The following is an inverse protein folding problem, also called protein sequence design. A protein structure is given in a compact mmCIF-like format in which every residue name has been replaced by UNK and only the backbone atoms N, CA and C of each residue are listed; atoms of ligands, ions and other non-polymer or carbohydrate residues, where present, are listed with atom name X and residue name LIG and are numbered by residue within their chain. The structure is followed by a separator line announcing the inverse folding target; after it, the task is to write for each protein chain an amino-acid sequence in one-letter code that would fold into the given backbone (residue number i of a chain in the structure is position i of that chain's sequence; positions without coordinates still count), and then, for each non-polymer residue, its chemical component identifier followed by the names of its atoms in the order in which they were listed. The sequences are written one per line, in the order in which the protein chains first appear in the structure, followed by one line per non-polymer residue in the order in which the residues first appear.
data_IF_730884644579
#
_entry.id   IF_730884644579
#
_cell.length_a   1.000
_cell.length_b   1.000
_cell.length_c   1.000
_cell.angle_alpha   90.00
_cell.angle_beta   90.00
_cell.angle_gamma   90.00
#
_symmetry.space_group_name_H-M   'P 1'
#
loop_
_entity.id
_entity.type
_entity.pdbx_description
1 polymer ?
#
# COMPACT_ATOMS: atom_id res chain seq x y z
N UNK A 1 -5.04 -58.10 52.52
CA UNK A 1 -6.07 -58.08 52.23
C UNK A 1 -6.01 -56.17 52.07
N UNK A 2 -6.53 -55.95 51.24
CA UNK A 2 -6.23 -54.21 51.04
C UNK A 2 -8.22 -54.10 51.58
N UNK A 3 -8.19 -53.10 52.61
CA UNK A 3 -9.66 -52.49 52.75
C UNK A 3 -10.33 -51.38 52.07
N UNK A 4 -10.90 -51.60 51.19
CA UNK A 4 -11.31 -50.86 50.14
C UNK A 4 -12.13 -49.64 51.09
N UNK A 5 -11.75 -48.74 51.27
CA UNK A 5 -12.70 -47.26 51.97
C UNK A 5 -14.40 -47.16 51.42
N UNK A 6 -14.91 -47.54 51.64
CA UNK A 6 -16.14 -47.26 50.96
C UNK A 6 -16.62 -45.45 50.91
N UNK A 7 -16.78 -45.03 49.88
CA UNK A 7 -17.11 -43.65 49.76
C UNK A 7 -18.66 -43.37 50.00
N UNK A 8 -18.38 -42.61 51.57
CA UNK A 8 -19.89 -42.40 52.29
C UNK A 8 -20.36 -41.13 50.99
N UNK A 9 -22.14 -41.77 50.49
CA UNK A 9 -22.72 -40.90 49.47
C UNK A 9 -22.61 -39.71 50.41
N UNK A 10 -22.40 -38.55 49.90
CA UNK A 10 -22.99 -37.08 50.41
C UNK A 10 -24.22 -37.13 49.99
N UNK A 11 -24.96 -36.54 51.20
CA UNK A 11 -26.72 -36.69 51.12
C UNK A 11 -26.59 -35.09 50.15
N UNK A 12 -27.80 -35.31 49.37
CA UNK A 12 -28.11 -34.60 48.13
C UNK A 12 -27.78 -32.64 48.62
N UNK A 13 -28.42 -32.48 49.80
CA UNK A 13 -28.58 -31.89 51.12
C UNK A 13 -27.03 -30.69 51.16
N UNK A 14 -26.14 -31.80 51.86
CA UNK A 14 -25.18 -31.68 51.68
C UNK A 14 -23.84 -30.63 50.43
N UNK A 15 -24.29 -31.69 49.52
CA UNK A 15 -23.97 -31.45 48.05
C UNK A 15 -24.35 -29.77 47.68
N UNK A 16 -25.59 -29.70 47.72
CA UNK A 16 -26.34 -28.31 47.41
C UNK A 16 -25.96 -27.01 48.21
N UNK A 17 -25.96 -27.39 49.93
CA UNK A 17 -25.20 -26.32 50.49
C UNK A 17 -23.80 -25.69 50.18
N UNK A 18 -22.95 -26.91 49.74
CA UNK A 18 -21.49 -26.90 49.59
C UNK A 18 -21.38 -26.12 48.27
N UNK A 19 -22.55 -25.98 46.91
CA UNK A 19 -22.34 -25.52 46.05
C UNK A 19 -22.82 -23.85 46.16
N UNK A 20 -23.43 -23.76 47.11
CA UNK A 20 -23.78 -22.28 47.98
C UNK A 20 -22.94 -21.55 48.61
N UNK A 21 -22.28 -22.57 48.84
CA UNK A 21 -21.22 -21.42 49.66
C UNK A 21 -19.67 -21.79 49.22
N UNK A 22 -19.58 -21.94 47.55
CA UNK A 22 -18.84 -22.39 47.27
C UNK A 22 -19.02 -21.18 46.19
N UNK A 23 -20.37 -20.75 45.65
CA UNK A 23 -20.73 -20.00 45.06
C UNK A 23 -20.76 -18.34 45.36
N UNK A 24 -21.45 -18.63 47.14
CA UNK A 24 -21.36 -17.40 47.53
C UNK A 24 -19.98 -16.93 48.34
N UNK A 25 -18.86 -17.70 48.22
CA UNK A 25 -17.32 -17.16 48.82
C UNK A 25 -16.35 -17.01 47.31
N UNK A 26 -17.07 -16.95 46.45
CA UNK A 26 -16.31 -16.71 45.12
C UNK A 26 -16.98 -15.38 44.56
N UNK A 27 -15.55 -14.57 44.85
CA UNK A 27 -15.38 -13.08 44.56
C UNK A 27 -16.09 -13.04 42.73
N UNK A 28 -15.13 -13.96 42.10
CA UNK A 28 -15.48 -14.09 40.84
C UNK A 28 -16.96 -14.36 40.46
N UNK A 29 -17.65 -14.96 40.97
CA UNK A 29 -18.82 -15.45 40.79
C UNK A 29 -19.88 -14.21 41.77
N UNK A 30 -19.84 -13.57 42.77
CA UNK A 30 -20.30 -12.49 42.93
C UNK A 30 -19.64 -11.42 42.59
N UNK A 31 -19.30 -11.25 41.18
CA UNK A 31 -19.21 -9.66 40.77
C UNK A 31 -18.13 -8.37 41.51
N UNK A 32 -17.55 -9.28 42.74
CA UNK A 32 -16.79 -8.84 43.58
C UNK A 32 -15.46 -8.51 43.52
N UNK A 33 -14.91 -8.67 42.47
CA UNK A 33 -13.68 -8.72 42.17
C UNK A 33 -12.88 -7.51 42.62
N UNK A 34 -11.61 -7.26 43.17
CA UNK A 34 -10.88 -6.39 43.75
C UNK A 34 -10.99 -5.27 42.30
N UNK A 35 -11.28 -4.00 42.34
CA UNK A 35 -10.87 -3.36 41.08
C UNK A 35 -9.96 -2.29 41.15
N UNK A 36 -8.98 -1.70 40.66
CA UNK A 36 -7.89 -0.65 41.01
C UNK A 36 -9.10 0.25 40.38
N UNK A 37 -9.76 1.04 41.01
CA UNK A 37 -10.69 2.62 40.96
C UNK A 37 -9.73 3.95 41.52
N UNK A 38 -8.47 4.70 40.56
CA UNK A 38 -8.07 5.64 40.64
C UNK A 38 -9.09 6.60 41.07
N UNK A 39 -9.22 7.46 42.04
CA UNK A 39 -10.10 9.12 42.24
C UNK A 39 -8.82 9.39 41.75
N UNK A 40 -8.76 10.31 40.71
CA UNK A 40 -8.09 11.15 40.26
C UNK A 40 -8.28 12.90 41.01
N UNK A 41 -7.01 13.21 41.56
CA UNK A 41 -7.06 14.71 41.97
C UNK A 41 -6.70 15.53 41.41
N UNK A 42 -7.16 16.81 41.30
CA UNK A 42 -7.06 18.12 40.88
C UNK A 42 -5.57 18.13 40.13
N UNK A 43 -4.63 17.89 41.18
CA UNK A 43 -2.86 18.11 40.55
C UNK A 43 -2.98 16.78 39.65
N UNK A 44 -3.15 15.52 39.80
CA UNK A 44 -3.05 14.45 39.15
C UNK A 44 -3.62 14.47 37.89
N UNK A 45 -4.62 15.43 37.58
CA UNK A 45 -5.36 15.53 36.47
C UNK A 45 -4.60 16.81 35.52
N UNK A 46 -3.81 17.47 36.42
CA UNK A 46 -3.52 18.44 36.10
C UNK A 46 -2.10 17.95 35.30
N UNK A 47 -0.83 17.76 36.18
CA UNK A 47 -0.05 16.78 35.64
C UNK A 47 -0.11 15.65 34.77
N UNK A 48 -1.20 14.94 34.21
CA UNK A 48 -1.60 13.75 33.17
C UNK A 48 -1.71 15.13 32.26
N UNK A 49 -2.62 15.95 31.97
CA UNK A 49 -2.81 16.95 30.98
C UNK A 49 -1.48 17.36 30.48
N UNK A 50 -0.52 18.00 31.02
CA UNK A 50 0.69 18.69 31.02
C UNK A 50 1.81 18.07 30.27
N UNK A 51 1.77 16.80 31.28
CA UNK A 51 2.95 15.61 30.45
C UNK A 51 2.45 15.07 29.12
N UNK A 52 1.19 15.03 29.48
CA UNK A 52 0.30 14.47 27.56
C UNK A 52 0.65 15.27 26.17
N UNK A 53 0.32 17.13 27.04
CA UNK A 53 0.77 17.96 26.19
C UNK A 53 2.04 17.95 25.55
N UNK A 54 3.02 18.03 26.60
CA UNK A 54 4.37 18.37 26.39
C UNK A 54 5.02 17.03 25.56
N UNK A 55 4.31 15.67 25.69
CA UNK A 55 5.03 14.94 24.74
C UNK A 55 4.81 14.93 23.26
N UNK A 56 3.13 15.22 23.23
CA UNK A 56 2.48 15.68 21.80
C UNK A 56 2.92 16.57 20.90
N UNK A 57 3.14 17.97 21.83
CA UNK A 57 3.83 19.20 21.14
C UNK A 57 5.30 19.10 21.01
N UNK A 58 6.05 18.27 21.45
CA UNK A 58 7.16 18.32 20.85
C UNK A 58 7.71 16.83 20.07
N UNK A 59 6.55 15.59 20.42
CA UNK A 59 6.98 15.09 18.72
C UNK A 59 6.08 15.88 17.22
N UNK A 60 5.07 16.36 17.32
CA UNK A 60 4.70 17.27 16.40
C UNK A 60 5.74 18.03 15.74
N UNK A 61 6.39 19.23 16.65
CA UNK A 61 7.82 19.67 16.31
C UNK A 61 8.63 18.85 15.60
N UNK A 62 9.21 17.90 16.60
CA UNK A 62 10.01 16.82 15.68
C UNK A 62 9.82 16.68 14.12
N UNK A 63 8.42 15.82 13.90
CA UNK A 63 7.95 15.66 12.54
C UNK A 63 8.03 16.52 12.15
N UNK A 64 7.79 17.93 12.30
CA UNK A 64 7.90 18.75 11.62
C UNK A 64 9.02 19.59 11.01
N UNK A 65 9.76 19.38 11.82
CA UNK A 65 11.58 19.91 11.08
C UNK A 65 11.95 18.77 10.53
N UNK A 66 11.74 17.83 10.85
CA UNK A 66 12.39 16.48 9.97
C UNK A 66 11.27 16.71 8.61
N UNK A 67 10.46 16.67 8.36
CA UNK A 67 10.09 16.63 7.13
C UNK A 67 9.84 18.10 6.64
N UNK A 68 10.35 18.89 6.98
CA UNK A 68 10.65 20.15 6.28
C UNK A 68 12.02 20.35 5.55
N UNK A 69 12.85 19.08 6.61
CA UNK A 69 13.89 19.26 5.00
C UNK A 69 14.07 18.34 4.40
N UNK A 70 12.74 17.36 4.18
CA UNK A 70 12.49 16.67 2.65
C UNK A 70 12.25 17.14 1.71
N UNK A 71 13.30 17.82 0.49
CA UNK A 71 12.96 18.33 -0.66
C UNK A 71 12.31 17.24 -1.27
N UNK A 72 10.70 17.98 -2.01
CA UNK A 72 10.32 17.05 -2.84
C UNK A 72 9.94 17.72 -4.65
N UNK A 73 10.22 17.23 -5.43
CA UNK A 73 9.60 17.74 -6.70
C UNK A 73 8.88 17.39 -7.31
N UNK A 74 7.59 17.75 -7.59
CA UNK A 74 6.47 16.96 -8.60
C UNK A 74 6.80 17.25 -10.26
N UNK A 75 6.48 16.38 -10.90
CA UNK A 75 6.79 16.23 -12.32
C UNK A 75 5.61 16.07 -13.42
N UNK A 76 4.48 16.94 -13.80
CA UNK A 76 3.15 16.72 -14.22
C UNK A 76 4.12 15.98 -15.66
N UNK A 77 3.45 14.90 -16.57
CA UNK A 77 3.73 14.69 -17.72
C UNK A 77 2.34 14.39 -18.63
N UNK A 78 1.24 13.97 -18.04
CA UNK A 78 -0.11 13.47 -18.47
C UNK A 78 0.03 14.54 -20.00
N UNK A 79 -0.51 15.70 -19.67
CA UNK A 79 -0.66 16.74 -20.68
C UNK A 79 0.60 16.97 -22.05
N UNK A 80 1.49 17.04 -21.53
CA UNK A 80 3.06 17.55 -22.48
C UNK A 80 3.06 15.72 -23.33
N UNK A 81 2.71 14.44 -22.64
CA UNK A 81 3.04 13.03 -23.27
C UNK A 81 1.95 12.66 -24.05
N UNK A 82 0.78 13.41 -23.55
CA UNK A 82 -0.97 12.92 -24.26
C UNK A 82 -0.65 13.05 -25.79
N UNK A 83 -1.35 11.10 -26.05
CA UNK A 83 -0.97 11.21 -27.43
C UNK A 83 0.20 10.59 -28.25
N UNK A 84 1.35 10.37 -27.12
CA UNK A 84 3.02 10.32 -27.76
C UNK A 84 3.01 8.97 -27.07
N UNK A 85 3.79 7.50 -27.76
CA UNK A 85 4.13 6.95 -26.95
C UNK A 85 5.30 6.83 -26.27
N UNK A 86 6.48 7.68 -26.69
CA UNK A 86 7.41 8.39 -26.07
C UNK A 86 7.68 9.15 -26.24
N UNK A 87 7.84 9.92 -25.26
CA UNK A 87 8.12 11.36 -24.50
C UNK A 87 9.05 11.82 -23.61
N UNK A 88 9.48 12.92 -24.15
CA UNK A 88 10.55 13.62 -23.77
C UNK A 88 10.44 14.45 -22.85
N UNK A 89 10.83 15.14 -21.79
CA UNK A 89 10.67 15.96 -21.05
C UNK A 89 11.98 16.41 -20.25
N UNK A 90 12.11 17.79 -20.17
CA UNK A 90 13.19 18.39 -19.57
C UNK A 90 12.44 19.02 -18.12
N UNK A 91 13.14 19.10 -16.87
CA UNK A 91 13.01 20.08 -15.67
C UNK A 91 14.31 19.95 -15.31
N UNK A 92 14.38 21.29 -14.46
CA UNK A 92 15.68 21.81 -13.56
C UNK A 92 15.13 21.52 -12.22
N UNK A 93 16.16 20.66 -11.49
CA UNK A 93 16.06 20.69 -10.14
C UNK A 93 15.77 22.24 -9.09
N UNK A 94 15.26 22.27 -8.54
CA UNK A 94 14.72 23.21 -7.59
C UNK A 94 15.71 23.33 -5.66
N UNK A 95 15.78 22.69 -5.57
CA UNK A 95 16.96 22.52 -4.56
C UNK A 95 17.78 21.27 -4.50
N UNK A 96 18.52 20.92 -3.98
CA UNK A 96 19.89 20.37 -3.71
C UNK A 96 18.73 18.46 -3.29
N UNK A 97 19.27 18.27 -3.59
CA UNK A 97 18.39 16.62 -3.29
C UNK A 97 19.79 15.77 -2.79
N UNK A 98 20.09 15.11 -1.84
CA UNK A 98 20.84 14.18 -1.40
C UNK A 98 20.30 12.89 -1.12
N UNK A 99 21.46 11.96 -2.06
CA UNK A 99 21.09 10.51 -2.09
C UNK A 99 20.81 9.69 -1.00
N UNK A 100 19.87 8.74 -0.64
CA UNK A 100 19.02 8.42 -1.69
C UNK A 100 18.02 9.03 -2.28
N UNK A 101 17.61 9.19 -3.48
CA UNK A 101 16.68 10.02 -4.06
C UNK A 101 15.40 9.09 -4.23
N UNK A 102 14.18 8.80 -4.14
CA UNK A 102 12.92 8.33 -4.18
C UNK A 102 12.26 8.58 -5.49
N UNK A 103 12.09 7.91 -6.43
CA UNK A 103 11.27 8.21 -7.69
C UNK A 103 10.24 7.48 -7.35
N UNK A 104 8.69 8.14 -7.48
CA UNK A 104 7.59 8.00 -7.39
C UNK A 104 7.02 8.27 -8.32
N UNK A 105 5.70 7.35 -9.52
CA UNK A 105 4.96 7.78 -9.92
C UNK A 105 3.46 8.28 -9.13
N UNK A 106 3.16 9.48 -9.70
CA UNK A 106 1.70 9.54 -8.94
C UNK A 106 0.42 9.67 -9.93
N UNK A 107 -0.34 8.81 -9.00
CA UNK A 107 -1.91 9.07 -9.96
C UNK A 107 -2.84 9.91 -8.90
N UNK A 108 -3.86 10.92 -10.35
CA UNK A 108 -4.68 11.45 -9.68
C UNK A 108 -5.75 11.30 -9.85
N UNK A 109 -7.04 10.67 -9.02
CA UNK A 109 -8.19 10.09 -9.63
C UNK A 109 -8.66 8.86 -9.83
N UNK A 110 -7.73 7.99 -9.50
CA UNK A 110 -7.76 6.26 -9.49
C UNK A 110 -8.17 6.06 -8.30
N UNK A 111 -9.41 5.44 -7.84
CA UNK A 111 -9.82 4.53 -7.05
C UNK A 111 -9.43 3.56 -6.62
N UNK A 112 -8.23 2.66 -6.21
CA UNK A 112 -7.88 1.54 -5.95
C UNK A 112 -8.72 1.02 -4.65
N UNK A 113 -9.24 1.68 -3.92
CA UNK A 113 -10.29 1.56 -2.56
C UNK A 113 -11.24 1.31 -2.92
N UNK A 114 -11.84 1.34 -3.78
CA UNK A 114 -13.12 0.75 -4.40
C UNK A 114 -13.68 -0.32 -4.07
N UNK A 115 -14.59 -0.97 -2.92
CA UNK A 115 -14.69 -2.55 -2.95
C UNK A 115 -15.17 -3.24 -3.94
N UNK A 116 -14.97 -3.35 -5.15
CA UNK A 116 -15.54 -4.18 -6.38
C UNK A 116 -14.00 -3.91 -6.91
N UNK A 117 -13.49 -3.05 -7.09
CA UNK A 117 -11.95 -3.10 -7.01
C UNK A 117 -10.99 -3.89 -6.51
N UNK A 118 -10.87 -3.61 -4.65
CA UNK A 118 -9.92 -4.28 -4.59
C UNK A 118 -10.63 -6.14 -3.95
N UNK A 119 -11.99 -6.39 -4.83
CA UNK A 119 -12.26 -7.51 -4.35
C UNK A 119 -11.59 -8.39 -5.52
N UNK A 120 -11.61 -7.71 -6.42
CA UNK A 120 -11.48 -8.08 -8.29
C UNK A 120 -9.90 -8.82 -8.64
N UNK A 121 -9.60 -9.97 -7.75
CA UNK A 121 -8.31 -10.48 -7.92
C UNK A 121 -8.59 -12.09 -7.49
N UNK A 122 -7.68 -12.81 -7.96
CA UNK A 122 -7.16 -14.14 -7.11
C UNK A 122 -5.83 -14.36 -6.38
N UNK A 123 -6.40 -14.49 -5.21
CA UNK A 123 -5.52 -14.73 -4.29
C UNK A 123 -4.73 -15.82 -4.13
N UNK A 124 -5.51 -17.03 -4.73
CA UNK A 124 -5.21 -17.89 -5.28
C UNK A 124 -3.76 -18.19 -5.91
N UNK A 125 -3.77 -17.43 -7.24
CA UNK A 125 -3.15 -16.97 -8.66
C UNK A 125 -1.91 -16.27 -7.84
N UNK A 126 -1.74 -15.09 -7.52
CA UNK A 126 -1.16 -14.42 -6.71
C UNK A 126 0.05 -14.75 -5.70
N UNK A 127 -0.38 -15.99 -5.31
CA UNK A 127 0.28 -16.73 -4.46
C UNK A 127 1.10 -18.00 -4.59
N UNK A 128 1.08 -18.80 -6.28
CA UNK A 128 1.51 -19.61 -6.63
C UNK A 128 0.88 -20.89 -6.63
N UNK A 129 -0.43 -20.87 -5.87
CA UNK A 129 -1.42 -21.88 -5.42
C UNK A 129 -2.03 -22.70 -6.54
N UNK A 130 -2.73 -22.03 -7.05
CA UNK A 130 -4.15 -22.76 -8.03
C UNK A 130 -4.06 -21.34 -9.31
N UNK A 131 -4.19 -21.96 -10.12
CA UNK A 131 -5.10 -21.27 -11.53
C UNK A 131 -6.64 -20.74 -11.42
N UNK A 132 -6.92 -21.19 -9.85
CA UNK A 132 -8.48 -21.01 -9.73
C UNK A 132 -8.07 -19.20 -10.01
N UNK A 133 -9.76 -18.84 -10.86
CA UNK A 133 -10.01 -17.29 -11.14
C UNK A 133 -10.78 -16.40 -9.73
N UNK A 134 -11.37 -17.61 -8.90
CA UNK A 134 -11.92 -16.94 -7.50
C UNK A 134 -12.82 -16.09 -7.74
N UNK A 135 -12.67 -14.57 -6.82
CA UNK A 135 -13.68 -13.38 -7.45
C UNK A 135 -13.30 -12.48 -8.42
N UNK A 136 -12.03 -12.86 -9.22
CA UNK A 136 -11.81 -12.19 -10.34
C UNK A 136 -12.61 -11.05 -11.02
N UNK A 137 -14.02 -11.43 -11.02
CA UNK A 137 -15.22 -10.55 -12.09
C UNK A 137 -15.12 -9.01 -12.09
N UNK A 138 -14.76 -8.42 -13.27
CA UNK A 138 -15.42 -8.62 -14.62
C UNK A 138 -14.16 -9.43 -15.27
N UNK A 139 -12.74 -9.74 -14.77
CA UNK A 139 -11.46 -9.74 -15.55
C UNK A 139 -11.07 -11.26 -15.40
N UNK A 140 -11.90 -12.59 -16.51
CA UNK A 140 -11.42 -13.63 -15.90
C UNK A 140 -10.52 -14.42 -17.12
N UNK A 141 -10.54 -14.10 -18.36
CA UNK A 141 -10.07 -14.70 -19.37
C UNK A 141 -8.88 -13.67 -20.17
N UNK A 142 -8.20 -13.89 -20.91
CA UNK A 142 -6.68 -13.24 -21.29
C UNK A 142 -7.47 -11.90 -22.08
N UNK A 143 -8.81 -12.14 -22.96
CA UNK A 143 -9.77 -11.35 -24.32
C UNK A 143 -10.15 -10.12 -23.11
N UNK A 144 -9.79 -10.20 -21.99
CA UNK A 144 -10.94 -9.38 -21.19
C UNK A 144 -9.07 -8.21 -20.41
N UNK A 145 -8.04 -8.64 -20.51
CA UNK A 145 -6.87 -8.19 -20.75
C UNK A 145 -6.76 -6.97 -21.48
N UNK A 146 -5.49 -5.99 -21.75
CA UNK A 146 -5.27 -5.04 -22.64
C UNK A 146 -4.81 -5.94 -23.57
N UNK A 147 -5.30 -5.58 -24.99
CA UNK A 147 -5.23 -6.66 -26.20
C UNK A 147 -3.66 -6.22 -26.65
N UNK A 148 -2.96 -5.61 -26.56
CA UNK A 148 -1.13 -4.81 -26.79
C UNK A 148 -0.10 -6.22 -25.95
N UNK A 149 -0.31 -6.46 -24.77
CA UNK A 149 0.30 -7.24 -23.96
C UNK A 149 -0.08 -8.54 -24.02
N UNK A 150 -1.53 -9.01 -24.13
CA UNK A 150 -1.48 -10.23 -25.07
C UNK A 150 -1.67 -10.94 -26.16
N UNK A 151 -0.81 -9.92 -26.99
CA UNK A 151 -1.23 -9.71 -28.71
C UNK A 151 0.46 -10.17 -28.61
N UNK A 152 1.55 -9.25 -27.93
CA UNK A 152 2.96 -9.85 -27.55
C UNK A 152 3.57 -11.14 -27.24
N UNK A 153 2.33 -11.12 -26.09
CA UNK A 153 2.67 -12.88 -25.43
C UNK A 153 2.23 -13.76 -26.55
N UNK A 154 1.25 -13.70 -27.00
CA UNK A 154 0.53 -14.57 -28.12
C UNK A 154 1.47 -14.90 -29.25
N UNK A 155 1.91 -13.75 -30.03
CA UNK A 155 3.43 -13.90 -30.93
C UNK A 155 4.44 -14.82 -30.05
N UNK A 156 5.03 -14.45 -29.57
CA UNK A 156 6.39 -15.20 -28.78
C UNK A 156 5.82 -16.30 -28.52
N UNK A 157 4.62 -16.88 -28.29
CA UNK A 157 4.05 -18.74 -27.63
C UNK A 157 4.13 -19.29 -29.01
N UNK A 158 4.08 -18.41 -30.11
CA UNK A 158 3.45 -19.02 -32.14
C UNK A 158 4.99 -19.25 -32.32
N UNK A 159 5.91 -18.21 -32.35
CA UNK A 159 7.03 -18.01 -33.03
C UNK A 159 7.98 -19.03 -31.85
N UNK A 160 7.90 -19.37 -30.40
CA UNK A 160 8.43 -20.53 -29.96
C UNK A 160 8.18 -21.36 -30.77
N UNK A 161 6.97 -22.13 -30.51
CA UNK A 161 6.39 -23.31 -31.46
C UNK A 161 6.75 -23.40 -33.19
N UNK A 162 6.63 -22.18 -34.16
CA UNK A 162 7.72 -22.76 -34.79
C UNK A 162 8.73 -22.90 -35.42
N UNK A 163 9.65 -22.45 -33.90
CA UNK A 163 10.64 -22.93 -33.90
C UNK A 163 11.74 -24.68 -33.58
N UNK A 164 10.51 -25.05 -33.12
CA UNK A 164 10.60 -26.48 -32.69
C UNK A 164 10.24 -27.47 -34.04
N UNK A 165 9.50 -26.90 -34.81
CA UNK A 165 8.92 -28.03 -36.20
C UNK A 165 9.32 -27.57 -37.26
N UNK A 166 10.41 -27.04 -37.57
CA UNK A 166 11.14 -27.44 -38.85
C UNK A 166 11.33 -28.28 -39.11
N UNK A 167 10.64 -28.87 -40.18
CA UNK A 167 10.92 -30.20 -40.97
C UNK A 167 9.90 -29.76 -42.09
N UNK A 168 10.56 -30.19 -43.47
CA UNK A 168 10.78 -29.39 -44.61
C UNK A 168 9.56 -30.16 -45.12
N UNK A 169 8.40 -29.19 -45.88
CA UNK A 169 7.58 -29.15 -46.86
C UNK A 169 7.09 -27.99 -47.57
N UNK A 170 6.50 -27.50 -48.76
CA UNK A 170 6.36 -26.75 -49.42
C UNK A 170 5.42 -25.03 -49.43
N UNK A 171 5.79 -24.67 -49.89
CA UNK A 171 5.66 -22.99 -49.69
C UNK A 171 4.33 -22.38 -49.67
N UNK A 172 3.55 -22.72 -50.60
CA UNK A 172 2.12 -21.84 -51.25
C UNK A 172 0.88 -22.73 -50.08
N UNK A 173 0.98 -24.12 -49.59
CA UNK A 173 -0.19 -24.47 -49.32
C UNK A 173 0.19 -24.66 -47.41
N UNK A 174 1.05 -24.04 -47.07
CA UNK A 174 1.65 -23.91 -45.72
C UNK A 174 1.22 -22.40 -45.33
N UNK A 175 0.96 -21.56 -46.22
CA UNK A 175 0.53 -19.92 -44.96
C UNK A 175 -0.95 -19.98 -45.26
N UNK A 176 -1.25 -20.57 -46.22
CA UNK A 176 -3.17 -20.61 -45.55
C UNK A 176 -3.41 -21.24 -44.22
N UNK A 177 -2.87 -22.87 -44.68
CA UNK A 177 -2.81 -23.66 -43.07
C UNK A 177 -2.40 -22.89 -41.80
N UNK A 178 -1.08 -22.54 -41.61
CA UNK A 178 -0.23 -21.89 -41.14
C UNK A 178 -1.76 -20.86 -40.15
N UNK A 179 -1.90 -19.18 -41.12
CA UNK A 179 -2.53 -18.63 -40.75
C UNK A 179 -3.80 -18.84 -40.19
N UNK A 180 -4.43 -20.21 -40.58
CA UNK A 180 -5.99 -21.26 -40.13
C UNK A 180 -5.50 -21.23 -38.49
N UNK A 181 -4.55 -22.24 -38.54
CA UNK A 181 -3.91 -22.72 -37.21
C UNK A 181 -3.36 -21.91 -36.15
N UNK A 182 -2.64 -20.62 -36.59
CA UNK A 182 -2.69 -19.47 -35.60
C UNK A 182 -3.70 -19.14 -35.39
N UNK A 183 -4.76 -18.58 -35.70
CA UNK A 183 -6.00 -18.01 -35.86
C UNK A 183 -6.64 -19.09 -34.97
N UNK A 184 -6.64 -20.75 -35.05
CA UNK A 184 -7.77 -20.76 -33.89
C UNK A 184 -6.45 -21.24 -32.89
N UNK A 185 -5.21 -21.23 -32.56
CA UNK A 185 -4.10 -21.01 -31.88
C UNK A 185 -4.19 -19.82 -30.60
N UNK A 186 -4.61 -19.17 -31.43
CA UNK A 186 -4.55 -17.62 -31.08
C UNK A 186 -5.67 -17.24 -30.33
N UNK A 187 -7.45 -18.14 -30.73
CA UNK A 187 -8.52 -17.85 -30.24
C UNK A 187 -8.56 -18.81 -28.94
N UNK A 188 -7.82 -20.01 -29.25
CA UNK A 188 -7.95 -20.81 -27.82
C UNK A 188 -7.21 -20.19 -26.40
N UNK A 189 -6.29 -19.29 -26.74
CA UNK A 189 -5.02 -18.28 -25.88
C UNK A 189 -6.03 -17.52 -25.10
N UNK A 190 -7.04 -16.89 -26.12
CA UNK A 190 -7.83 -15.43 -25.55
C UNK A 190 -8.75 -16.25 -25.07
N UNK A 191 -8.99 -17.14 -25.10
CA UNK A 191 -10.29 -18.17 -24.16
C UNK A 191 -9.67 -19.14 -22.70
N UNK A 192 -8.33 -18.77 -22.88
CA UNK A 192 -8.17 -19.19 -21.49
C UNK A 192 -7.81 -18.52 -20.18
N UNK A 193 -7.87 -18.96 -18.88
CA UNK A 193 -7.91 -17.94 -17.76
C UNK A 193 -6.79 -17.18 -18.10
N UNK A 194 -6.94 -16.13 -17.42
CA UNK A 194 -6.19 -15.14 -17.31
C UNK A 194 -5.02 -15.17 -16.12
N UNK A 195 -4.22 -15.30 -16.45
CA UNK A 195 -3.21 -15.14 -14.74
C UNK A 195 -1.66 -14.05 -14.89
N UNK A 196 -2.26 -13.26 -13.90
CA UNK A 196 -2.63 -13.03 -12.96
C UNK A 196 -4.59 -12.66 -13.41
N UNK A 197 -5.45 -12.72 -13.08
CA UNK A 197 -6.95 -11.91 -13.25
C UNK A 197 -7.22 -11.23 -12.22
N UNK A 198 -8.55 -10.26 -13.03
CA UNK A 198 -8.62 -9.63 -12.50
C UNK A 198 -8.75 -7.96 -12.55
N UNK A 199 -9.20 -6.97 -12.12
CA UNK A 199 -9.67 -5.56 -12.39
C UNK A 199 -8.21 -5.00 -11.54
N UNK A 200 -7.62 -5.12 -10.48
CA UNK A 200 -6.51 -4.65 -10.35
C UNK A 200 -4.89 -5.51 -10.74
N UNK A 201 -5.21 -6.49 -11.36
CA UNK A 201 -3.83 -6.82 -12.41
C UNK A 201 -4.01 -6.06 -13.66
N UNK A 202 -5.02 -6.32 -14.29
CA UNK A 202 -5.35 -5.54 -15.68
C UNK A 202 -4.69 -4.04 -15.84
N UNK A 203 -5.23 -3.48 -14.78
CA UNK A 203 -4.87 -1.99 -14.60
C UNK A 203 -3.42 -1.56 -13.52
N UNK A 204 -2.59 -2.93 -13.88
CA UNK A 204 -1.08 -2.13 -13.70
C UNK A 204 -0.80 -0.99 -14.07
N UNK A 205 -0.03 -0.56 -13.64
CA UNK A 205 0.99 0.63 -13.94
C UNK A 205 2.15 0.41 -14.83
N UNK A 206 2.21 0.36 -16.59
CA UNK A 206 3.09 0.30 -16.86
C UNK A 206 4.14 1.24 -17.95
N UNK A 207 3.75 2.73 -17.37
CA UNK A 207 4.88 3.66 -18.32
C UNK A 207 6.34 3.38 -17.92
N UNK A 208 7.23 3.57 -18.34
CA UNK A 208 8.58 3.12 -17.77
C UNK A 208 9.37 4.60 -17.67
N UNK A 209 10.53 4.84 -17.13
CA UNK A 209 10.78 5.87 -16.57
C UNK A 209 12.42 6.14 -17.07
N UNK A 210 13.47 6.41 -17.64
CA UNK A 210 14.12 6.53 -18.17
C UNK A 210 15.01 7.91 -18.06
N UNK A 211 15.80 8.40 -16.79
CA UNK A 211 16.81 10.10 -16.48
C UNK A 211 17.94 9.94 -16.92
N UNK A 212 18.41 11.05 -17.13
CA UNK A 212 19.51 11.28 -17.90
C UNK A 212 19.97 12.55 -17.94
N UNK A 213 20.99 12.78 -17.70
CA UNK A 213 21.67 14.69 -17.81
C UNK A 213 22.69 14.86 -18.80
N UNK A 214 22.95 15.92 -19.56
CA UNK A 214 23.98 16.26 -20.49
C UNK A 214 25.03 17.08 -19.84
N UNK A 215 25.97 16.31 -20.30
CA UNK A 215 27.18 17.11 -19.91
C UNK A 215 27.56 18.19 -20.92
N UNK A 216 28.84 19.07 -20.06
CA UNK A 216 29.02 20.27 -20.77
C UNK A 216 29.52 20.08 -22.41
N UNK A 217 29.85 18.81 -22.68
CA UNK A 217 30.31 18.10 -24.14
C UNK A 217 28.40 18.07 -24.82
N UNK A 218 27.70 18.18 -23.92
CA UNK A 218 26.18 18.02 -24.67
C UNK A 218 26.05 16.45 -24.69
N UNK A 219 27.16 14.98 -23.90
CA UNK A 219 26.84 13.92 -24.14
C UNK A 219 25.85 13.54 -23.08
N UNK A 220 24.92 12.68 -22.93
CA UNK A 220 23.95 11.92 -22.70
C UNK A 220 24.89 11.37 -21.73
N UNK A 221 24.32 11.60 -19.91
CA UNK A 221 25.07 10.52 -18.80
C UNK A 221 23.59 10.01 -18.31
N UNK A 222 23.59 8.87 -18.29
CA UNK A 222 22.43 7.97 -17.51
C UNK A 222 22.49 8.18 -16.30
N UNK A 223 21.49 8.35 -15.50
CA UNK A 223 21.01 8.44 -13.85
C UNK A 223 20.38 7.08 -13.66
N UNK A 224 21.27 6.14 -13.04
CA UNK A 224 21.06 4.95 -12.71
C UNK A 224 19.67 4.89 -11.94
N UNK A 225 18.37 4.29 -12.26
CA UNK A 225 17.44 3.83 -11.12
C UNK A 225 17.42 2.77 -10.66
N UNK A 226 17.65 2.79 -9.46
CA UNK A 226 17.50 1.00 -8.84
C UNK A 226 15.94 1.35 -8.44
N UNK A 227 15.60 -0.30 -8.88
CA UNK A 227 14.32 -0.52 -9.17
C UNK A 227 14.20 -1.86 -8.39
N UNK A 228 15.54 -2.18 -7.68
CA UNK A 228 15.50 -3.26 -6.87
C UNK A 228 15.09 -2.95 -5.58
N UNK A 229 13.93 -4.01 -4.42
CA UNK A 229 13.93 -3.64 -3.09
C UNK A 229 13.17 -2.22 -2.90
N UNK A 230 12.03 -2.31 -3.83
CA UNK A 230 10.63 -1.38 -3.86
C UNK A 230 9.93 -1.54 -3.43
N UNK A 231 9.57 -3.12 -3.39
CA UNK A 231 8.34 -3.65 -2.10
C UNK A 231 8.48 -4.05 -1.41
N UNK A 232 7.91 -4.31 -0.44
CA UNK A 232 7.56 -4.58 0.95
C UNK A 232 8.24 -5.76 1.24
N UNK A 233 9.33 -6.69 1.93
CA UNK A 233 9.82 -7.76 2.27
C UNK A 233 8.60 -9.07 2.52
N UNK A 234 7.63 -9.06 3.04
CA UNK A 234 6.85 -9.57 3.40
C UNK A 234 5.26 -9.54 2.21
N UNK A 235 5.81 -8.68 1.59
CA UNK A 235 4.70 -9.13 -0.05
C UNK A 235 5.77 -9.88 -0.99
N UNK A 236 6.87 -9.52 -0.95
CA UNK A 236 7.56 -10.42 -1.85
C UNK A 236 7.89 -12.05 -1.42
N UNK A 237 7.24 -12.44 -0.50
CA UNK A 237 7.55 -14.13 -0.11
C UNK A 237 6.47 -14.39 -0.23
N UNK A 238 5.34 -13.20 -0.69
CA UNK A 238 3.93 -14.21 -0.86
C UNK A 238 3.32 -14.43 -2.11
N UNK A 239 3.75 -13.01 -3.10
CA UNK A 239 3.62 -13.63 -4.68
C UNK A 239 4.97 -14.34 -5.32
N UNK A 240 4.09 -15.16 -6.12
CA UNK A 240 4.64 -16.28 -6.45
C UNK A 240 3.59 -16.44 -8.42
N UNK A 241 4.96 -17.29 -9.10
CA UNK A 241 4.56 -17.31 -10.58
C UNK A 241 3.84 -18.45 -10.03
N UNK A 242 2.75 -18.77 -11.24
CA UNK A 242 1.68 -20.14 -11.23
C UNK A 242 2.31 -20.98 -12.19
N UNK A 243 2.40 -20.53 -13.70
CA UNK A 243 2.76 -21.31 -14.67
C UNK A 243 3.57 -20.08 -15.81
N UNK A 244 4.23 -20.12 -16.13
CA UNK A 244 5.05 -19.16 -16.95
C UNK A 244 4.56 -18.96 -18.05
N UNK A 245 3.97 -20.26 -18.65
CA UNK A 245 3.26 -20.75 -20.12
C UNK A 245 1.96 -19.84 -20.24
N UNK A 246 1.08 -19.27 -19.15
CA UNK A 246 0.09 -18.78 -19.17
C UNK A 246 -0.33 -17.81 -18.61
N UNK A 247 1.15 -17.32 -17.99
CA UNK A 247 0.69 -15.67 -17.09
C UNK A 247 1.22 -14.83 -18.27
N UNK A 248 0.37 -13.53 -18.17
CA UNK A 248 0.92 -12.61 -18.74
C UNK A 248 1.24 -11.43 -18.36
N UNK A 249 2.16 -11.53 -16.88
CA UNK A 249 2.95 -10.85 -15.97
C UNK A 249 3.81 -11.51 -15.47
N UNK A 250 4.69 -11.39 -15.04
CA UNK A 250 5.44 -11.64 -13.75
C UNK A 250 4.84 -11.35 -12.32
N UNK A 251 4.61 -11.75 -11.40
CA UNK A 251 3.76 -11.90 -10.36
C UNK A 251 4.69 -11.73 -9.40
N UNK A 252 5.90 -12.00 -9.45
CA UNK A 252 7.15 -11.78 -8.20
C UNK A 252 8.07 -10.27 -8.60
N UNK A 253 7.40 -9.57 -10.02
CA UNK A 253 8.43 -8.47 -10.22
C UNK A 253 7.93 -7.69 -9.47
N UNK A 254 8.43 -7.01 -8.48
CA UNK A 254 8.60 -6.01 -7.63
C UNK A 254 7.37 -4.43 -7.98
N UNK A 255 7.67 -4.07 -9.12
CA UNK A 255 6.76 -3.00 -9.79
C UNK A 255 4.99 -3.46 -9.67
N UNK A 256 4.93 -5.08 -9.71
CA UNK A 256 3.76 -5.30 -9.75
C UNK A 256 3.36 -5.81 -8.56
N UNK A 257 4.48 -6.10 -7.65
CA UNK A 257 4.03 -6.49 -5.76
C UNK A 257 3.27 -4.76 -5.48
N UNK A 258 4.15 -4.05 -5.77
CA UNK A 258 4.07 -2.62 -5.11
C UNK A 258 2.71 -1.95 -5.50
N UNK A 259 2.32 -2.21 -6.78
CA UNK A 259 0.72 -2.43 -7.60
C UNK A 259 -0.39 -3.20 -6.79
N UNK A 260 -0.27 -4.08 -6.90
CA UNK A 260 -1.01 -5.04 -5.89
C UNK A 260 -1.61 -4.41 -4.48
N UNK A 261 -0.63 -3.76 -4.18
CA UNK A 261 -1.18 -2.94 -2.29
C UNK A 261 -2.38 -1.86 -2.85
N UNK A 262 -3.23 -1.75 -2.71
CA UNK A 262 -3.97 -0.99 -2.75
C UNK A 262 -4.00 0.59 -1.75
N UNK A 263 -3.76 1.57 -2.43
CA UNK A 263 -3.90 2.80 -2.20
C UNK A 263 -5.25 3.35 -1.20
N UNK A 264 -4.87 3.60 -0.12
CA UNK A 264 -6.55 4.38 -0.04
C UNK A 264 -7.26 5.89 -0.04
N UNK A 265 -6.35 6.31 -1.21
CA UNK A 265 -7.23 8.06 -1.48
C UNK A 265 -7.06 7.69 -3.11
N UNK A 266 -7.61 8.35 -3.64
CA UNK A 266 -7.58 7.96 -5.02
C UNK A 266 -6.68 9.34 -5.87
N UNK A 267 -6.06 9.83 -4.82
CA UNK A 267 -4.75 10.31 -5.13
C UNK A 267 -3.52 9.91 -4.40
N UNK A 268 -2.65 9.54 -5.32
CA UNK A 268 -1.41 8.34 -4.57
C UNK A 268 -0.20 8.80 -5.27
N UNK A 269 0.70 7.89 -4.52
CA UNK A 269 1.91 8.13 -5.27
C UNK A 269 2.27 6.24 -4.82
N UNK A 270 3.48 5.71 -5.64
CA UNK A 270 3.93 4.58 -5.21
C UNK A 270 5.62 4.41 -6.09
N UNK A 271 6.16 3.81 -4.89
CA UNK A 271 7.81 3.93 -5.38
C UNK A 271 7.93 3.20 -6.33
N UNK A 272 8.34 3.80 -7.27
CA UNK A 272 9.12 2.99 -8.92
C UNK A 272 10.57 3.04 -9.06
N UNK A 273 11.33 3.75 -8.20
CA UNK A 273 12.65 3.47 -7.90
C UNK A 273 13.40 4.37 -7.29
N UNK A 274 14.25 4.09 -6.98
CA UNK A 274 15.64 5.17 -6.08
C UNK A 274 17.02 5.28 -7.26
N UNK A 275 17.08 7.17 -7.29
CA UNK A 275 18.38 7.37 -7.26
C UNK A 275 19.38 7.31 -6.48
N UNK A 276 20.84 6.97 -6.49
CA UNK A 276 22.21 6.43 -5.55
C UNK A 276 22.87 7.67 -5.21
N UNK A 277 22.63 8.35 -6.81
CA UNK A 277 23.23 10.28 -6.58
C UNK A 277 22.63 11.13 -6.26
N UNK A 278 23.79 12.40 -5.45
CA UNK A 278 23.21 13.21 -5.26
C UNK A 278 23.16 14.36 -6.52
N UNK A 279 21.23 15.16 -6.49
CA UNK A 279 21.04 16.03 -7.55
C UNK A 279 21.27 17.24 -7.02
N UNK A 280 21.90 18.30 -8.04
CA UNK A 280 22.36 19.10 -7.01
C UNK A 280 21.40 20.88 -7.89
N UNK A 281 21.30 21.64 -7.26
CA UNK A 281 20.39 22.39 -7.80
C UNK A 281 20.32 23.45 -8.91
N UNK A 282 19.42 23.66 -9.77
CA UNK A 282 20.17 23.89 -10.89
C UNK A 282 20.26 23.00 -12.40
N UNK A 283 21.05 21.65 -11.64
CA UNK A 283 20.99 20.61 -12.57
C UNK A 283 19.58 20.33 -13.39
N UNK A 284 19.66 19.78 -14.93
CA UNK A 284 18.76 19.83 -15.99
C UNK A 284 18.97 18.49 -16.00
N UNK A 285 17.58 18.22 -15.59
CA UNK A 285 17.42 16.45 -15.88
C UNK A 285 16.14 16.44 -17.16
N UNK A 286 16.57 15.74 -18.22
CA UNK A 286 15.85 14.55 -19.21
C UNK A 286 15.20 13.64 -18.91
N UNK A 287 13.80 13.54 -19.14
CA UNK A 287 13.14 12.78 -18.80
C UNK A 287 12.60 11.85 -20.12
N UNK A 288 13.16 10.39 -20.34
CA UNK A 288 12.03 9.53 -21.55
C UNK A 288 11.55 9.10 -20.89
N UNK A 289 10.02 9.28 -21.43
CA UNK A 289 8.78 8.48 -20.69
C UNK A 289 8.49 7.21 -21.98
N UNK A 290 8.43 5.59 -21.76
CA UNK A 290 7.16 5.24 -22.79
C UNK A 290 5.90 5.12 -21.75
N UNK A 291 5.05 6.03 -22.47
CA UNK A 291 3.77 6.53 -22.18
C UNK A 291 2.62 5.68 -22.89
N UNK A 292 2.60 4.50 -21.40
CA UNK A 292 1.98 3.09 -21.52
C UNK A 292 0.56 3.24 -21.38
N UNK A 293 0.57 4.08 -20.13
CA UNK A 293 -0.53 4.15 -18.85
C UNK A 293 -1.26 5.48 -19.44
N UNK A 294 -3.18 4.74 -19.66
CA UNK A 294 -3.87 5.48 -20.40
C UNK A 294 -4.75 6.25 -19.07
N UNK A 295 -4.86 7.03 -18.94
CA UNK A 295 -5.96 7.78 -17.26
C UNK A 295 -6.75 8.54 -18.24
N UNK A 296 -6.81 8.63 -19.68
CA UNK A 296 -8.14 9.58 -20.28
C UNK A 296 -9.54 8.77 -19.71
N UNK A 297 -9.18 7.69 -19.56
CA UNK A 297 -10.79 6.97 -19.47
C UNK A 297 -11.40 7.16 -17.85
N UNK A 298 -10.87 7.76 -16.83
CA UNK A 298 -11.15 8.29 -15.36
C UNK A 298 -10.86 9.69 -15.76
N UNK A 299 -10.80 10.29 -16.21
CA UNK A 299 -10.34 11.86 -16.52
C UNK A 299 -9.16 12.47 -15.56
N UNK A 300 -8.32 11.21 -14.95
CA UNK A 300 -7.07 11.55 -14.10
C UNK A 300 -5.90 11.87 -14.74
N UNK A 301 -4.73 12.09 -14.18
CA UNK A 301 -3.82 13.10 -14.43
C UNK A 301 -2.08 11.92 -13.52
N UNK A 302 -1.09 12.37 -13.70
CA UNK A 302 0.14 11.09 -13.79
C UNK A 302 1.20 12.28 -13.46
N UNK A 303 1.91 12.00 -12.71
CA UNK A 303 3.08 12.34 -12.30
C UNK A 303 4.41 11.87 -12.00
N UNK A 304 5.77 12.70 -12.02
CA UNK A 304 6.86 11.67 -11.51
C UNK A 304 7.35 12.19 -10.25
N UNK A 305 7.44 12.15 -9.22
CA UNK A 305 7.78 12.80 -7.99
C UNK A 305 9.04 12.17 -7.45
N UNK A 306 10.66 13.04 -7.95
CA UNK A 306 11.41 13.24 -7.02
C UNK A 306 11.24 13.45 -5.76
N UNK A 307 11.88 12.55 -4.60
CA UNK A 307 11.55 13.15 -2.98
C UNK A 307 12.87 12.51 -2.71
N UNK A 308 13.21 13.25 -1.61
CA UNK A 308 14.20 12.81 -0.84
C UNK A 308 13.36 11.96 0.58
N UNK A 309 13.72 11.49 1.44
CA UNK A 309 13.55 10.25 2.32
C UNK A 309 14.66 10.50 3.91
N UNK A 310 13.87 10.87 5.08
CA UNK A 310 14.45 10.58 6.43
C UNK A 310 13.78 9.00 7.10
N UNK A 311 14.60 9.38 7.83
CA UNK A 311 14.12 7.99 8.57
C UNK A 311 12.19 7.90 9.50
N UNK A 312 11.57 9.04 9.36
CA UNK A 312 10.68 8.70 9.61
C UNK A 312 9.40 8.91 8.07
N UNK A 313 10.49 9.06 7.49
CA UNK A 313 9.66 8.72 5.88
C UNK A 313 9.36 9.72 4.56
N UNK A 314 8.28 9.98 3.96
CA UNK A 314 8.52 10.78 3.24
C UNK A 314 7.67 12.64 3.87
N UNK A 315 7.54 13.34 2.70
CA UNK A 315 7.12 15.01 3.58
C UNK A 315 5.80 14.49 4.29
N UNK A 316 5.22 15.01 5.32
CA UNK A 316 4.07 14.91 6.16
C UNK A 316 4.03 16.03 7.39
N UNK A 317 3.64 16.83 6.66
CA UNK A 317 3.48 18.28 7.44
C UNK A 317 1.84 17.85 8.43
N UNK A 318 0.79 17.61 7.55
CA UNK A 318 -0.60 16.53 8.50
C UNK A 318 -0.07 16.09 9.62
N UNK A 319 0.79 15.14 10.03
CA UNK A 319 0.83 13.93 10.87
C UNK A 319 1.32 15.46 12.00
N UNK A 320 2.71 16.09 12.47
CA UNK A 320 3.36 17.12 12.85
C UNK A 320 2.15 18.16 13.20
N UNK A 321 1.61 18.53 12.59
CA UNK A 321 0.23 19.72 13.01
C UNK A 321 -0.70 18.52 13.65
N UNK A 322 -1.11 17.50 13.44
CA UNK A 322 -2.15 16.77 14.25
C UNK A 322 -1.67 16.79 15.57
N UNK A 323 -0.54 16.16 15.54
CA UNK A 323 0.30 16.43 17.07
C UNK A 323 0.11 16.85 18.00
N UNK A 324 0.44 18.71 17.32
CA UNK A 324 0.73 19.77 18.12
C UNK A 324 -0.72 20.27 18.10
N UNK A 325 -1.73 19.90 17.49
CA UNK A 325 -3.39 20.44 17.69
C UNK A 325 -3.36 19.38 18.82
N UNK A 326 -3.59 17.90 19.30
CA UNK A 326 -3.80 16.96 20.07
C UNK A 326 -3.04 17.70 21.24
N UNK A 327 -1.64 17.87 21.32
CA UNK A 327 -1.55 18.70 22.89
C UNK A 327 -1.65 19.91 23.24
N UNK A 328 -2.16 20.96 22.10
CA UNK A 328 -2.73 22.00 22.47
C UNK A 328 -4.21 21.82 23.18
N UNK A 329 -5.31 20.71 22.92
CA UNK A 329 -6.19 20.54 23.29
C UNK A 329 -5.92 20.12 24.61
N UNK A 330 -5.02 19.31 25.05
CA UNK A 330 -5.09 18.82 26.01
C UNK A 330 -4.43 19.85 27.24
N UNK A 331 -3.46 20.47 26.87
CA UNK A 331 -3.13 21.80 27.60
C UNK A 331 -4.36 22.99 27.98
N UNK A 332 -5.47 22.50 26.87
CA UNK A 332 -6.71 23.34 27.32
C UNK A 332 -7.93 23.34 28.44
N UNK A 333 -7.85 21.61 28.09
CA UNK A 333 -8.50 20.38 28.88
C UNK A 333 -7.97 20.48 30.38
N UNK A 334 -6.39 20.71 30.04
CA UNK A 334 -5.33 20.30 32.04
C UNK A 334 -5.84 21.61 32.56
N UNK A 335 -6.42 22.80 32.18
CA UNK A 335 -6.38 24.02 32.56
C UNK A 335 -8.13 24.35 32.91
N UNK A 336 -9.08 24.20 32.03
CA UNK A 336 -10.32 24.26 32.31
C UNK A 336 -11.27 23.31 33.01
N UNK A 337 -10.89 21.91 32.97
CA UNK A 337 -11.42 20.44 34.28
C UNK A 337 -11.16 21.76 35.56
N UNK A 338 -9.49 21.49 36.11
CA UNK A 338 -9.69 22.34 37.03
C UNK A 338 -10.42 23.62 37.52
N UNK A 339 -10.31 24.67 36.60
CA UNK A 339 -11.28 26.32 36.79
C UNK A 339 -12.61 25.54 37.35
N UNK A 340 -13.00 25.01 36.34
CA UNK A 340 -14.86 24.41 36.50
C UNK A 340 -15.03 24.09 38.29
N UNK A 341 -14.26 22.58 38.08
CA UNK A 341 -14.04 22.09 39.58
C UNK A 341 -14.56 23.22 40.52
N UNK A 342 -12.73 24.10 40.42
CA UNK A 342 -13.11 25.09 41.61
C UNK A 342 -14.54 25.97 41.74
N UNK A 343 -14.63 26.80 40.56
CA UNK A 343 -16.09 27.25 40.96
C UNK A 343 -16.94 26.33 40.82
N UNK A 344 -17.53 24.96 40.89
CA UNK A 344 -18.59 24.70 41.39
C UNK A 344 -18.21 24.70 42.90
N UNK A 345 -17.25 24.05 43.33
CA UNK A 345 -16.76 23.96 44.95
C UNK A 345 -17.23 25.30 45.78
N UNK A 346 -16.87 26.44 45.32
CA UNK A 346 -16.71 27.89 45.34
C UNK A 346 -18.43 28.16 45.31
N UNK A 347 -19.04 27.79 44.56
CA UNK A 347 -20.88 27.63 44.50
C UNK A 347 -21.08 27.14 45.12
N UNK A 348 -20.73 26.02 45.64
CA UNK A 348 -21.78 25.13 46.34
C UNK A 348 -20.65 25.56 47.83
N UNK A 349 -20.24 26.08 48.48
CA UNK A 349 -19.83 26.46 49.57
C UNK A 349 -20.40 28.17 50.13
N UNK A 350 -21.10 28.54 48.78
CA UNK A 350 -21.60 29.84 49.08
C UNK A 350 -23.09 29.49 49.94
N UNK A 351 -23.64 28.31 48.63
CA UNK A 351 -24.82 27.83 48.74
C UNK A 351 -25.21 27.56 50.07
N UNK A 352 -24.22 26.35 51.06
CA UNK A 352 -24.33 26.28 52.32
C UNK A 352 -24.15 27.47 53.60
N UNK A 353 -23.04 28.80 53.23
CA UNK A 353 -23.12 29.39 54.00
C UNK A 353 -24.87 30.76 53.80
N UNK A 354 -25.89 30.53 53.70
CA UNK A 354 -27.22 31.22 53.09
C UNK A 354 -28.30 30.17 54.00
#
# INVERSE_FOLDING_TARGET
MRKVKTRKSIKKEDYEDLIYYKLKSSRFKQQRLPAWRPVPTLLSIIIFYVLFALIFISLGVIILIFSGKIVSQEIPYNDQCKGKKICELTETIKEDMKAPIMVYYKLDGFYQNHRRYIRSKSVNQLYGKSEDTGDCGPIYKNKDINNDIIFENMKKLIEEEEKGEKGEKGEEEEKEEEEKEIGKKGKEYLNKNAIPCGLMAKTFFNDTFEIFTKNENGENSNITINQENIAFDKDKHLFKNVDESNQWIDMEDEHFIVWMRPAGLPNFKKLWGRIEDDLNKSETLYFKINNNYKVDHYGGDKSIILSTANKFGGKNFFMGVCFIIVGIISLILGFAFPLLIYQRNKNESLKKNI
#
